data_IF_120849686768
#
_entry.id   IF_120849686768
#
_cell.length_a   1.000
_cell.length_b   1.000
_cell.length_c   1.000
_cell.angle_alpha   90.00
_cell.angle_beta   90.00
_cell.angle_gamma   90.00
#
_symmetry.space_group_name_H-M   'P 1'
#
loop_
_entity.id
_entity.type
_entity.pdbx_description
1 polymer ?
#
# COMPACT_ATOMS: atom_id res chain seq x y z
N UNK A 1 22.37 -9.39 -3.50
CA UNK A 1 21.45 -8.32 -4.84
C UNK A 1 21.18 -9.15 -5.61
N UNK A 2 19.77 -9.33 -6.07
CA UNK A 2 19.22 -10.72 -6.77
C UNK A 2 19.02 -9.96 -7.97
N UNK A 3 19.41 -9.69 -8.63
CA UNK A 3 18.99 -8.79 -9.65
C UNK A 3 17.33 -8.39 -10.18
N UNK A 4 16.89 -8.64 -11.48
CA UNK A 4 15.69 -8.65 -11.75
C UNK A 4 14.73 -10.17 -11.18
N UNK A 5 13.89 -10.08 -10.45
CA UNK A 5 13.21 -11.37 -9.64
C UNK A 5 11.62 -11.09 -9.65
N UNK A 6 10.69 -12.06 -9.23
CA UNK A 6 9.23 -11.81 -8.97
C UNK A 6 9.02 -11.75 -7.69
N UNK A 7 8.40 -10.37 -7.49
CA UNK A 7 8.93 -10.30 -5.59
C UNK A 7 7.52 -11.18 -5.18
N UNK A 8 6.19 -11.63 -5.77
CA UNK A 8 5.13 -12.68 -5.27
C UNK A 8 5.74 -13.45 -4.92
N UNK A 9 6.83 -14.49 -4.66
CA UNK A 9 7.77 -15.40 -4.44
C UNK A 9 8.74 -15.38 -3.47
N UNK A 10 9.05 -13.96 -3.02
CA UNK A 10 9.66 -13.48 -1.78
C UNK A 10 9.03 -12.75 -0.47
N UNK A 11 8.07 -11.91 -0.85
CA UNK A 11 7.18 -11.10 -0.27
C UNK A 11 6.58 -11.72 1.26
N UNK A 12 6.09 -13.04 0.94
CA UNK A 12 5.33 -13.88 1.98
C UNK A 12 6.99 -14.41 2.78
N UNK A 13 7.85 -14.20 2.67
CA UNK A 13 8.88 -14.43 3.38
C UNK A 13 9.56 -13.59 3.75
N UNK A 14 9.19 -12.35 3.54
CA UNK A 14 10.10 -10.93 4.57
C UNK A 14 9.12 -11.05 5.56
N UNK A 15 9.77 -9.75 7.14
CA UNK A 15 9.00 -9.65 8.24
C UNK A 15 8.72 -8.39 7.92
N UNK A 16 9.37 -7.23 7.19
CA UNK A 16 9.13 -6.50 6.96
C UNK A 16 9.56 -5.68 5.06
N UNK A 17 9.10 -4.80 4.77
CA UNK A 17 9.19 -4.04 3.21
C UNK A 17 9.94 -2.42 3.76
N UNK A 18 10.73 -1.74 3.08
CA UNK A 18 10.78 -0.52 3.04
C UNK A 18 11.20 0.54 2.00
N UNK A 19 10.45 1.10 1.74
CA UNK A 19 9.94 2.28 0.63
C UNK A 19 11.16 3.13 1.08
N UNK A 20 12.01 3.82 0.48
CA UNK A 20 12.43 4.92 0.59
C UNK A 20 12.63 6.05 -0.51
N UNK A 21 11.34 6.31 -1.20
CA UNK A 21 11.09 6.83 -1.88
C UNK A 21 11.75 8.16 -1.85
N UNK A 22 11.60 9.51 -2.85
CA UNK A 22 11.50 10.99 -2.66
C UNK A 22 10.30 11.64 -3.34
N UNK A 23 9.88 10.64 -4.11
CA UNK A 23 8.32 10.76 -4.71
C UNK A 23 7.62 10.27 -5.15
N UNK A 24 6.24 9.74 -4.50
CA UNK A 24 5.22 8.68 -5.38
C UNK A 24 4.23 9.43 -5.25
N UNK A 25 2.98 8.89 -6.17
CA UNK A 25 1.81 9.23 -6.22
C UNK A 25 1.25 7.76 -5.45
N UNK A 26 0.70 6.61 -5.72
CA UNK A 26 0.09 5.79 -5.27
C UNK A 26 0.80 4.90 -4.72
N UNK A 27 1.86 4.35 -4.03
CA UNK A 27 2.32 3.03 -4.45
C UNK A 27 2.17 1.26 -4.38
N UNK A 28 2.22 0.91 -5.58
CA UNK A 28 1.78 -0.63 -5.60
C UNK A 28 2.73 -1.29 -4.55
N UNK A 29 3.99 -1.00 -4.27
CA UNK A 29 4.87 -2.07 -3.41
C UNK A 29 4.31 -2.30 -2.24
N UNK A 30 3.63 -0.76 -1.71
CA UNK A 30 3.04 -0.98 -0.31
C UNK A 30 1.72 -1.59 -0.46
N UNK A 31 0.69 -2.16 -1.65
CA UNK A 31 -0.38 -2.96 -1.74
C UNK A 31 -0.08 -4.17 -1.42
N UNK A 32 1.14 -4.23 -2.82
CA UNK A 32 1.62 -5.54 -2.98
C UNK A 32 2.20 -6.49 -1.34
N UNK A 33 2.83 -5.47 -0.38
CA UNK A 33 3.33 -6.07 0.66
C UNK A 33 2.00 -6.36 1.42
N UNK A 34 1.15 -5.32 1.56
CA UNK A 34 0.03 -5.92 2.02
C UNK A 34 -0.59 -7.21 1.33
N UNK A 35 -0.74 -7.08 0.55
CA UNK A 35 -1.22 -8.48 -0.16
C UNK A 35 -0.49 -10.06 0.73
N UNK A 36 1.22 -10.07 0.79
CA UNK A 36 1.61 -10.69 2.09
C UNK A 36 1.40 -10.90 3.42
N UNK A 37 0.47 -9.47 3.98
CA UNK A 37 0.58 -9.24 4.99
C UNK A 37 1.97 -8.82 5.76
N UNK A 38 2.90 -7.90 5.14
CA UNK A 38 3.76 -7.16 5.20
C UNK A 38 3.99 -6.06 5.71
N UNK A 39 3.88 -5.49 7.31
CA UNK A 39 4.41 -4.07 7.94
C UNK A 39 5.18 -3.53 6.39
N UNK A 40 4.41 -2.30 6.34
CA UNK A 40 5.79 -1.58 5.52
C UNK A 40 6.25 -0.13 6.19
N UNK A 41 7.40 -0.04 6.02
CA UNK A 41 8.37 1.72 6.22
C UNK A 41 8.12 2.30 5.43
N UNK A 42 7.44 3.54 5.23
CA UNK A 42 7.40 4.27 3.87
C UNK A 42 8.02 5.70 4.46
N UNK A 43 8.85 6.57 3.69
CA UNK A 43 9.01 7.73 3.42
C UNK A 43 7.53 8.31 3.53
N UNK A 44 7.03 9.45 3.82
CA UNK A 44 6.07 10.86 4.07
C UNK A 44 6.32 11.11 2.44
N UNK A 45 5.73 10.61 2.05
CA UNK A 45 5.36 10.94 0.07
C UNK A 45 4.33 10.76 -0.45
N UNK A 46 3.66 11.24 -1.34
CA UNK A 46 2.46 10.95 -1.80
C UNK A 46 1.78 10.41 -0.88
N UNK A 47 0.70 9.22 -1.13
CA UNK A 47 0.08 8.69 -0.77
C UNK A 47 0.19 7.87 0.59
N UNK A 48 1.67 7.50 0.83
CA UNK A 48 2.13 6.57 1.63
C UNK A 48 1.39 6.67 3.45
N UNK A 49 1.19 7.78 3.51
CA UNK A 49 0.93 8.12 5.01
C UNK A 49 -0.82 7.22 5.08
N UNK A 50 -1.49 7.92 3.72
CA UNK A 50 -2.46 7.62 3.63
C UNK A 50 -3.04 5.89 3.74
N UNK A 51 -2.23 5.25 3.13
CA UNK A 51 -1.73 4.02 3.14
C UNK A 51 -1.50 3.28 4.05
N UNK A 52 -0.69 3.79 5.05
CA UNK A 52 -0.41 3.24 6.31
C UNK A 52 -1.20 3.21 7.68
N UNK A 53 -1.60 4.65 8.02
CA UNK A 53 -2.26 4.56 8.86
C UNK A 53 -3.79 5.00 8.43
N UNK A 54 -4.27 4.74 7.40
CA UNK A 54 -5.78 4.52 6.80
C UNK A 54 -6.50 5.89 7.02
N UNK A 55 -7.01 6.10 5.31
CA UNK A 55 -8.02 6.98 5.85
C UNK A 55 -9.36 7.08 5.14
N UNK A 56 -10.27 7.38 6.56
CA UNK A 56 -10.99 6.92 7.06
C UNK A 56 -12.00 5.81 6.74
N UNK A 57 -10.75 4.86 7.74
CA UNK A 57 -10.97 3.54 7.85
C UNK A 57 -10.67 3.13 9.30
N UNK A 58 -10.77 2.07 10.14
CA UNK A 58 -10.53 2.05 11.49
C UNK A 58 -10.01 0.06 11.88
N UNK A 59 -9.21 0.14 10.05
CA UNK A 59 -8.41 -1.05 10.11
C UNK A 59 -7.08 -0.79 11.39
N UNK A 60 -6.61 0.25 11.50
CA UNK A 60 -5.27 0.19 12.24
C UNK A 60 -4.21 0.87 11.69
N UNK A 61 -3.17 0.79 12.09
CA UNK A 61 -1.82 1.40 11.59
C UNK A 61 -1.20 -0.09 11.01
N UNK A 62 -0.66 0.11 9.63
CA UNK A 62 0.06 -1.36 9.06
C UNK A 62 1.60 -0.94 8.71
N UNK A 63 2.59 0.11 9.12
CA UNK A 63 3.66 0.06 9.35
C UNK A 63 3.88 1.17 9.84
N UNK A 64 5.16 1.96 9.32
CA UNK A 64 5.84 3.26 10.06
C UNK A 64 6.03 4.12 8.77
N UNK A 65 5.70 5.74 8.96
CA UNK A 65 5.84 6.60 8.48
C UNK A 65 7.08 7.29 9.00
N UNK A 66 8.11 7.36 7.71
CA UNK A 66 9.13 8.44 8.26
C UNK A 66 9.66 9.50 7.09
N UNK A 67 10.45 10.42 7.91
CA UNK A 67 10.34 11.69 7.09
C UNK A 67 11.68 11.40 5.83
N UNK A 68 11.57 11.96 4.80
CA UNK A 68 12.67 11.55 3.79
C UNK A 68 13.77 12.17 4.45
N UNK A 69 15.19 11.27 3.90
CA UNK A 69 16.67 11.06 3.91
C UNK A 69 16.77 11.15 5.75
N UNK A 70 15.84 10.56 6.26
CA UNK A 70 16.38 10.70 7.87
C UNK A 70 16.42 9.36 8.03
N UNK A 71 17.54 9.05 7.97
CA UNK A 71 18.15 7.75 8.23
C UNK A 71 18.29 7.33 9.50
N UNK A 72 18.31 7.85 10.86
CA UNK A 72 18.02 7.77 12.33
C UNK A 72 16.56 7.30 12.15
N UNK A 73 15.67 7.77 11.54
CA UNK A 73 13.61 7.19 12.01
C UNK A 73 13.78 6.20 11.11
N UNK A 74 14.69 5.88 9.91
CA UNK A 74 14.21 4.95 9.33
C UNK A 74 14.95 3.41 10.10
N UNK A 75 16.16 4.02 10.59
CA UNK A 75 17.07 2.55 11.55
C UNK A 75 15.89 2.23 12.97
N UNK A 76 15.68 3.71 13.30
CA UNK A 76 14.71 3.69 14.26
C UNK A 76 13.51 2.51 14.15
N UNK A 77 12.44 2.77 13.16
CA UNK A 77 11.26 2.08 12.65
C UNK A 77 11.80 0.65 12.27
N UNK A 78 12.98 0.58 12.08
CA UNK A 78 13.69 -1.29 11.31
C UNK A 78 13.37 -1.90 13.10
N UNK A 79 14.52 -1.25 13.66
CA UNK A 79 14.72 -1.71 14.86
C UNK A 79 13.42 -2.17 15.86
N UNK A 80 12.79 -1.29 16.16
CA UNK A 80 11.23 -1.18 16.33
C UNK A 80 10.72 -2.45 15.81
N UNK A 81 10.32 -2.46 14.49
CA UNK A 81 9.85 -3.91 14.07
C UNK A 81 10.28 -5.02 14.36
N UNK A 82 11.80 -5.22 14.12
CA UNK A 82 12.87 -6.30 14.72
C UNK A 82 12.56 -6.61 16.03
N UNK A 83 12.40 -5.86 16.72
CA UNK A 83 12.83 -6.18 18.14
C UNK A 83 10.61 -7.05 18.46
N UNK A 84 9.93 -6.52 17.97
CA UNK A 84 8.48 -6.60 17.89
C UNK A 84 7.61 -7.54 17.15
N UNK A 85 8.06 -8.67 16.87
CA UNK A 85 6.79 -9.61 15.95
C UNK A 85 5.71 -10.03 16.26
N UNK A 86 4.99 -9.62 16.83
CA UNK A 86 3.90 -9.37 17.46
C UNK A 86 3.08 -7.89 17.28
N UNK A 87 3.83 -6.76 16.42
CA UNK A 87 3.65 -5.38 16.25
C UNK A 87 3.65 -5.65 14.51
N UNK A 88 4.42 -6.68 13.84
CA UNK A 88 4.44 -6.79 12.95
C UNK A 88 3.38 -7.77 12.18
N UNK A 89 2.39 -8.64 13.12
CA UNK A 89 1.93 -9.30 12.47
C UNK A 89 0.40 -8.58 12.54
N UNK A 90 0.42 -7.96 14.07
CA UNK A 90 -0.80 -6.73 13.51
C UNK A 90 -0.69 -6.37 12.57
N UNK A 91 0.47 -5.12 11.89
CA UNK A 91 0.35 -4.14 10.90
C UNK A 91 0.38 -5.23 10.34
N UNK A 92 0.43 -6.52 9.72
CA UNK A 92 0.91 -6.74 8.63
C UNK A 92 -1.18 -7.23 8.41
N UNK A 93 -1.53 -7.78 9.25
CA UNK A 93 -2.96 -7.96 9.06
C UNK A 93 -4.27 -6.31 8.86
N UNK A 94 -3.26 -5.43 9.86
CA UNK A 94 -4.32 -4.31 9.41
C UNK A 94 -4.11 -3.83 8.01
N UNK A 95 -2.83 -3.90 7.36
CA UNK A 95 -2.72 -3.76 5.54
C UNK A 95 -3.62 -4.51 5.09
N UNK A 96 -3.72 -5.62 5.02
CA UNK A 96 -4.20 -6.79 4.53
C UNK A 96 -5.39 -6.56 4.48
N UNK A 97 -6.66 -6.10 5.45
CA UNK A 97 -7.68 -5.73 5.90
C UNK A 97 -8.41 -4.63 5.20
N UNK A 98 -7.47 -4.01 5.12
CA UNK A 98 -7.10 -2.01 4.36
C UNK A 98 -7.57 -2.53 2.86
N UNK A 99 -6.44 -3.50 2.47
CA UNK A 99 -6.04 -3.69 0.88
C UNK A 99 -7.58 -4.50 0.47
N UNK A 100 -7.64 -5.70 1.12
CA UNK A 100 -9.05 -5.81 1.19
C UNK A 100 -10.59 -5.54 1.05
N UNK A 101 -10.71 -4.28 1.72
CA UNK A 101 -11.67 -3.32 1.69
C UNK A 101 -11.23 -2.50 0.48
N UNK A 102 -10.30 -1.87 0.03
CA UNK A 102 -10.70 -0.45 -0.23
C UNK A 102 -9.61 -0.55 -1.95
N UNK A 103 -8.78 -1.22 -2.01
CA UNK A 103 -7.68 -1.74 -2.81
C UNK A 103 -8.11 -2.69 -3.72
N UNK A 104 -8.54 -3.64 -3.87
CA UNK A 104 -8.93 -4.68 -4.92
C UNK A 104 -8.97 -4.15 -6.29
N UNK A 105 -8.44 -4.52 -7.13
CA UNK A 105 -8.71 -4.56 -9.10
C UNK A 105 -10.64 -3.92 -9.06
N UNK A 106 -11.61 -5.38 -8.80
CA UNK A 106 -12.52 -5.16 -8.78
C UNK A 106 -13.01 -3.62 -8.67
N UNK A 107 -13.03 -3.37 -7.68
CA UNK A 107 -13.82 -1.55 -7.33
C UNK A 107 -12.80 -0.59 -8.29
N UNK A 108 -11.50 -0.80 -8.26
CA UNK A 108 -10.84 0.41 -9.61
C UNK A 108 -12.06 -0.12 -10.70
N UNK A 109 -11.99 -0.98 -11.16
CA UNK A 109 -12.48 -1.03 -12.45
C UNK A 109 -14.15 -0.51 -12.39
N UNK A 110 -14.67 -1.21 -11.02
CA UNK A 110 -16.63 -0.48 -11.08
C UNK A 110 -16.30 1.08 -10.96
N UNK A 111 -15.56 1.22 -10.82
CA UNK A 111 -15.25 3.01 -10.43
C UNK A 111 -14.88 3.84 -11.69
N UNK A 112 -14.01 3.30 -12.46
CA UNK A 112 -13.73 3.80 -13.97
C UNK A 112 -14.92 3.50 -14.72
N UNK A 113 -15.54 2.41 -14.65
CA UNK A 113 -16.39 1.82 -15.25
C UNK A 113 -18.07 3.30 -15.55
N UNK A 114 -17.82 3.74 -14.07
CA UNK A 114 -19.04 4.36 -13.45
C UNK A 114 -18.68 5.42 -14.14
N UNK A 115 -17.14 6.18 -14.34
CA UNK A 115 -16.74 7.64 -14.57
C UNK A 115 -16.43 7.62 -16.40
N UNK A 116 -16.67 6.63 -16.95
CA UNK A 116 -16.91 6.32 -18.54
C UNK A 116 -18.50 6.38 -18.76
N UNK A 117 -18.57 5.70 -18.19
CA UNK A 117 -20.23 5.56 -18.21
C UNK A 117 -20.99 7.25 -18.18
N UNK A 118 -20.98 8.11 -17.30
CA UNK A 118 -21.28 8.94 -16.92
C UNK A 118 -21.01 10.27 -17.76
N UNK A 119 -19.31 9.75 -18.27
CA UNK A 119 -18.61 10.61 -19.30
C UNK A 119 -19.67 10.37 -20.90
N UNK A 120 -20.05 9.46 -21.37
CA UNK A 120 -20.37 8.99 -22.37
C UNK A 120 -22.09 9.67 -22.06
N UNK A 121 -22.71 9.63 -21.01
CA UNK A 121 -23.63 10.02 -20.79
C UNK A 121 -23.75 11.75 -21.54
N UNK A 122 -22.94 12.12 -20.77
CA UNK A 122 -22.53 13.69 -20.73
C UNK A 122 -22.18 14.45 -22.14
N UNK A 123 -21.88 13.64 -22.91
CA UNK A 123 -21.40 13.31 -24.54
C UNK A 123 -22.75 12.89 -25.33
N UNK A 124 -23.53 12.68 -25.05
CA UNK A 124 -24.77 12.05 -25.83
C UNK A 124 -24.16 10.71 -27.01
N UNK A 125 -23.27 9.89 -26.39
CA UNK A 125 -22.42 8.65 -27.16
C UNK A 125 -23.37 7.69 -26.48
N UNK A 126 -23.46 6.85 -27.19
CA UNK A 126 -23.43 4.99 -26.84
C UNK A 126 -21.98 5.12 -26.10
N UNK A 127 -21.98 3.87 -25.05
CA UNK A 127 -20.90 3.27 -25.03
C UNK A 127 -21.25 2.06 -24.47
N UNK A 128 -20.47 0.80 -24.90
CA UNK A 128 -20.98 -0.27 -25.31
C UNK A 128 -19.94 -1.10 -24.05
N UNK A 129 -20.16 -1.71 -22.68
CA UNK A 129 -19.23 -1.65 -21.55
C UNK A 129 -18.63 -3.09 -22.19
N UNK A 130 -17.02 -3.18 -21.61
CA UNK A 130 -16.29 -4.07 -22.16
C UNK A 130 -16.75 -5.74 -21.69
#
# INVERSE_FOLDING_TARGET
>A
FTGRINIKDYLGKMDMSILTSISEGQPLTILESYAAKVPVIATDVGNCKGLIYGENDDFGIAGRVVHIMNIAEIAKAITDLAADPDMRRRMGENGYNRLMAKYKVEYMKQTYTEIYRDFAKSCSVSWDEP
#
